data_IF_640622216226
#
_entry.id   IF_640622216226
#
_cell.length_a   1.000
_cell.length_b   1.000
_cell.length_c   1.000
_cell.angle_alpha   90.00
_cell.angle_beta   90.00
_cell.angle_gamma   90.00
#
_symmetry.space_group_name_H-M   'P 1'
#
loop_
_entity.id
_entity.type
_entity.pdbx_description
1 polymer ?
#
# COMPACT_ATOMS: atom_id res chain seq x y z
N UNK A 1 4.51 5.28 8.60
CA UNK A 1 5.82 4.85 9.27
C UNK A 1 7.08 4.86 8.69
N UNK A 2 6.91 4.04 7.42
CA UNK A 2 8.40 3.14 6.68
C UNK A 2 9.02 4.83 5.61
N UNK A 3 7.79 5.27 4.98
CA UNK A 3 8.01 6.51 4.28
C UNK A 3 9.38 7.41 4.76
N UNK A 4 9.41 7.74 6.93
CA UNK A 4 10.18 8.28 6.89
C UNK A 4 11.60 7.65 7.41
N UNK A 5 11.76 6.80 6.86
CA UNK A 5 13.03 6.04 6.84
C UNK A 5 13.28 5.30 8.41
N UNK A 6 12.40 5.17 8.84
CA UNK A 6 11.81 3.62 9.53
C UNK A 6 12.16 1.96 9.22
N UNK A 7 12.78 1.18 9.32
CA UNK A 7 12.82 -0.40 9.24
C UNK A 7 11.43 -0.40 9.15
N UNK A 8 10.89 -1.97 8.67
CA UNK A 8 9.96 -2.87 8.79
C UNK A 8 9.56 -3.09 9.99
N UNK A 9 10.81 -3.59 10.75
CA UNK A 9 10.61 -4.15 12.29
C UNK A 9 10.72 -2.77 13.19
N UNK A 10 11.09 -2.10 12.95
CA UNK A 10 10.37 -0.71 13.72
C UNK A 10 9.20 -0.09 13.76
N UNK A 11 8.77 -0.18 12.62
CA UNK A 11 7.58 0.17 12.08
C UNK A 11 6.44 -0.56 12.78
N UNK A 12 6.63 -1.61 12.77
CA UNK A 12 5.43 -2.88 13.61
C UNK A 12 5.82 -2.55 15.26
N UNK A 13 6.77 -2.49 15.41
CA UNK A 13 6.94 -2.04 17.01
C UNK A 13 6.48 -0.82 17.46
N UNK A 14 6.74 0.31 17.05
CA UNK A 14 5.47 0.98 16.99
C UNK A 14 4.08 1.47 16.73
N UNK A 15 3.93 0.16 15.87
CA UNK A 15 2.44 0.33 15.65
C UNK A 15 1.48 0.55 16.49
N UNK A 16 1.71 -0.60 17.33
CA UNK A 16 0.48 -0.61 18.49
C UNK A 16 0.45 0.64 19.32
N UNK A 17 1.78 1.36 19.78
CA UNK A 17 1.24 2.65 20.60
C UNK A 17 0.65 3.68 19.56
N UNK A 18 1.09 3.81 17.98
CA UNK A 18 0.23 4.82 17.44
C UNK A 18 -0.99 4.23 17.21
N UNK A 19 -1.54 3.35 16.65
CA UNK A 19 -3.08 2.73 16.74
C UNK A 19 -4.17 3.22 17.96
N UNK A 20 -3.13 3.02 19.40
CA UNK A 20 -3.89 3.40 20.76
C UNK A 20 -4.08 4.91 20.87
N UNK A 21 -3.06 5.79 20.44
CA UNK A 21 -3.40 7.37 20.24
C UNK A 21 -4.56 7.71 19.50
N UNK A 22 -4.90 6.60 18.45
CA UNK A 22 -6.10 7.36 17.60
C UNK A 22 -7.36 6.53 17.91
N UNK A 23 -7.05 5.04 18.24
CA UNK A 23 -8.49 4.74 18.52
C UNK A 23 -8.65 4.36 20.29
N UNK A 24 -7.69 4.46 20.71
CA UNK A 24 -7.43 3.63 22.19
C UNK A 24 -8.58 5.22 23.13
N UNK A 25 -8.99 6.20 22.72
CA UNK A 25 -10.38 6.65 23.74
C UNK A 25 -11.77 6.72 22.89
N UNK A 26 -12.61 5.78 23.77
CA UNK A 26 -13.81 5.78 23.41
C UNK A 26 -14.50 7.25 22.36
N UNK A 27 -15.31 6.18 21.11
CA UNK A 27 -15.49 6.71 20.22
C UNK A 27 -16.79 8.26 20.91
N UNK A 28 -16.60 8.99 20.46
CA UNK A 28 -17.53 11.23 20.63
C UNK A 28 -18.93 10.38 21.16
N UNK A 29 -19.40 9.15 20.77
CA UNK A 29 -20.71 8.94 20.85
C UNK A 29 -20.74 7.78 21.92
N UNK A 30 -19.59 6.86 22.68
CA UNK A 30 -19.62 5.98 23.34
C UNK A 30 -20.52 6.25 24.24
N UNK A 31 -21.58 4.81 24.99
CA UNK A 31 -22.42 4.62 26.23
C UNK A 31 -21.30 4.61 27.18
N UNK A 32 -21.63 5.98 27.96
CA UNK A 32 -21.22 5.76 29.53
C UNK A 32 -21.98 5.26 30.55
N UNK A 33 -23.34 4.77 29.92
CA UNK A 33 -23.85 3.30 30.92
C UNK A 33 -24.72 2.82 30.02
N UNK A 34 -25.18 1.56 31.04
CA UNK A 34 -26.58 0.77 30.07
C UNK A 34 -27.79 1.76 30.15
N UNK A 35 -28.42 1.42 28.45
CA UNK A 35 -29.00 2.63 28.58
C UNK A 35 -30.50 1.77 27.44
N UNK A 36 -31.67 2.38 28.23
CA UNK A 36 -33.16 1.97 27.58
C UNK A 36 -32.72 1.82 26.06
N UNK A 37 -33.72 0.65 25.69
CA UNK A 37 -34.01 0.52 24.13
C UNK A 37 -34.34 1.50 23.26
N UNK A 38 -35.12 2.70 23.96
CA UNK A 38 -35.34 3.85 22.77
C UNK A 38 -34.75 4.60 22.78
N UNK A 39 -33.41 5.09 23.67
CA UNK A 39 -32.17 5.49 23.79
C UNK A 39 -31.18 5.00 22.94
N UNK A 40 -31.16 3.84 22.84
CA UNK A 40 -30.56 2.91 21.96
C UNK A 40 -30.85 3.48 20.30
N UNK A 41 -31.82 3.83 19.89
CA UNK A 41 -32.30 4.32 18.59
C UNK A 41 -32.30 5.05 18.30
N UNK A 42 -32.38 6.18 19.03
CA UNK A 42 -31.94 7.72 19.17
C UNK A 42 -30.68 8.10 18.92
N UNK A 43 -29.78 7.42 20.02
CA UNK A 43 -28.33 7.00 19.40
C UNK A 43 -27.52 6.77 18.14
N UNK A 44 -28.32 5.18 17.76
CA UNK A 44 -28.57 4.87 16.47
C UNK A 44 -28.56 5.74 15.22
N UNK A 45 -29.10 6.56 15.18
CA UNK A 45 -29.50 7.59 14.09
C UNK A 45 -28.53 8.88 14.60
N UNK A 46 -28.08 9.67 15.91
CA UNK A 46 -27.51 10.52 16.14
C UNK A 46 -25.99 9.89 15.52
N UNK A 47 -25.58 8.87 15.90
CA UNK A 47 -24.51 8.30 14.88
C UNK A 47 -24.44 8.01 13.70
N UNK A 48 -25.59 7.67 13.27
CA UNK A 48 -25.80 7.78 11.84
C UNK A 48 -25.56 9.16 11.01
N UNK A 49 -26.28 10.12 12.07
CA UNK A 49 -25.99 11.31 11.99
C UNK A 49 -24.85 12.08 11.61
N UNK A 50 -24.09 11.45 12.76
CA UNK A 50 -22.60 11.77 13.32
C UNK A 50 -21.35 11.73 12.00
N UNK A 51 -20.94 12.53 11.28
CA UNK A 51 -20.04 12.69 9.96
C UNK A 51 -18.48 11.55 10.92
N UNK A 52 -18.29 11.55 11.80
CA UNK A 52 -17.39 10.76 12.24
C UNK A 52 -17.32 10.48 13.90
N UNK A 53 -16.96 8.96 13.82
CA UNK A 53 -16.89 8.11 15.18
C UNK A 53 -15.65 8.46 16.06
N UNK A 54 -14.15 8.99 15.44
CA UNK A 54 -13.20 9.66 16.25
C UNK A 54 -12.85 10.76 15.93
N UNK A 55 -11.80 11.35 16.55
CA UNK A 55 -11.34 12.89 16.43
C UNK A 55 -10.07 12.75 15.30
N UNK A 56 -10.40 13.85 14.34
CA UNK A 56 -9.19 14.49 13.21
C UNK A 56 -7.93 14.62 14.04
N UNK A 57 -8.39 15.10 15.15
CA UNK A 57 -7.13 15.86 15.74
C UNK A 57 -5.92 15.19 16.20
N UNK A 58 -6.38 14.07 16.64
CA UNK A 58 -5.55 13.10 17.09
C UNK A 58 -5.14 12.47 16.01
N UNK A 59 -5.64 11.94 14.92
CA UNK A 59 -5.39 11.27 13.90
C UNK A 59 -4.15 12.18 13.02
N UNK A 60 -4.19 13.68 13.32
CA UNK A 60 -3.46 14.45 12.88
C UNK A 60 -1.99 14.29 13.79
N UNK A 61 -2.39 14.92 15.09
CA UNK A 61 -1.67 14.58 15.79
C UNK A 61 -0.54 13.31 15.86
N UNK A 62 -1.16 12.41 15.86
CA UNK A 62 -0.68 10.90 15.53
C UNK A 62 0.29 11.28 14.04
N UNK A 63 -0.14 11.31 13.04
CA UNK A 63 0.67 11.50 11.88
C UNK A 63 1.68 11.88 11.93
N UNK A 64 1.51 13.47 12.61
CA UNK A 64 2.62 14.43 12.52
C UNK A 64 4.17 13.79 13.63
N UNK A 65 3.53 12.87 14.44
CA UNK A 65 4.64 12.10 15.05
C UNK A 65 5.49 11.34 14.70
N UNK A 66 4.92 10.32 13.44
CA UNK A 66 5.66 9.41 12.82
C UNK A 66 5.87 9.97 11.39
N UNK A 67 5.33 10.87 10.44
CA UNK A 67 5.95 11.49 9.37
C UNK A 67 6.24 12.53 9.90
N UNK A 68 8.07 13.36 8.98
CA UNK A 68 8.02 14.79 8.88
C UNK A 68 7.02 15.47 8.88
N UNK A 69 6.94 16.26 9.72
CA UNK A 69 6.08 17.45 9.81
C UNK A 69 6.08 18.74 8.58
N UNK A 70 7.24 18.60 8.09
CA UNK A 70 7.68 19.63 6.76
C UNK A 70 7.80 19.23 5.54
N UNK A 71 7.92 17.82 5.80
CA UNK A 71 7.65 17.21 4.50
C UNK A 71 7.09 17.42 3.74
N UNK A 72 6.89 17.78 2.57
CA UNK A 72 5.99 18.16 1.14
C UNK A 72 5.66 16.61 0.49
N UNK A 73 4.32 16.58 -0.28
CA UNK A 73 4.09 15.63 -0.89
C UNK A 73 4.87 15.30 -2.48
N UNK A 74 5.08 16.75 -3.29
CA UNK A 74 5.61 17.04 -4.26
C UNK A 74 6.98 17.41 -4.43
N UNK A 75 7.33 17.38 -3.24
CA UNK A 75 8.93 17.45 -3.20
C UNK A 75 9.98 16.35 -3.72
N UNK A 76 10.47 17.03 -5.12
CA UNK A 76 11.27 16.17 -5.70
C UNK A 76 12.93 15.71 -5.00
N UNK A 77 13.26 16.92 -3.78
CA UNK A 77 14.57 17.08 -4.03
C UNK A 77 15.31 16.66 -2.70
N UNK A 78 14.29 15.93 -1.24
CA UNK A 78 14.55 15.37 -0.10
C UNK A 78 14.37 14.02 -0.20
N UNK A 79 13.88 13.51 -1.45
CA UNK A 79 14.05 11.81 -1.36
C UNK A 79 15.42 11.15 -1.36
N UNK A 80 15.05 10.43 -0.21
CA UNK A 80 16.13 9.28 0.62
C UNK A 80 17.13 9.17 -0.24
N UNK A 81 18.38 8.89 0.32
CA UNK A 81 19.32 8.85 -0.70
C UNK A 81 19.20 7.46 -1.64
N UNK A 82 17.88 6.93 -1.55
CA UNK A 82 17.42 5.85 -2.80
C UNK A 82 16.34 6.53 -3.80
N UNK A 83 16.43 7.46 -3.60
CA UNK A 83 15.06 8.32 -4.60
C UNK A 83 14.08 7.63 -4.96
N UNK A 84 13.36 6.92 -3.73
CA UNK A 84 11.82 5.96 -3.86
C UNK A 84 11.03 6.75 -4.39
N UNK A 85 10.18 6.62 -5.28
CA UNK A 85 8.80 6.97 -5.81
C UNK A 85 7.63 6.56 -4.90
N UNK A 86 6.84 7.74 -4.37
CA UNK A 86 5.84 7.06 -3.59
C UNK A 86 4.31 7.78 -4.01
N UNK A 87 3.17 6.88 -4.06
CA UNK A 87 1.53 7.22 -4.46
C UNK A 87 0.76 7.15 -3.39
N UNK A 88 0.36 7.99 -2.86
CA UNK A 88 -0.65 7.97 -1.63
C UNK A 88 -2.11 8.28 -2.53
N UNK A 89 -3.18 6.72 -2.04
CA UNK A 89 -4.25 6.93 -3.14
C UNK A 89 -5.38 7.46 -1.59
N UNK A 90 -6.22 8.36 -2.21
CA UNK A 90 -7.31 9.12 -1.78
C UNK A 90 -8.74 8.89 -2.68
N UNK A 91 -9.97 9.58 -1.73
CA UNK A 91 -10.87 8.74 -3.11
C UNK A 91 -11.50 10.50 -2.97
N UNK A 92 -12.17 11.57 -4.07
CA UNK A 92 -13.15 12.47 -3.83
C UNK A 92 -14.24 12.37 -3.25
N UNK A 93 -14.57 13.48 -2.29
CA UNK A 93 -16.11 13.01 -2.08
C UNK A 93 -17.05 13.05 -2.53
N UNK A 94 -17.09 13.87 -3.86
CA UNK A 94 -18.10 14.25 -4.70
C UNK A 94 -18.29 13.37 -5.80
N UNK A 95 -17.62 12.81 -6.03
CA UNK A 95 -17.75 11.52 -6.98
C UNK A 95 -17.61 10.12 -6.93
N UNK A 96 -16.65 10.26 -5.94
CA UNK A 96 -15.94 9.10 -5.57
C UNK A 96 -14.95 8.45 -6.53
N UNK A 97 -14.09 9.27 -7.25
CA UNK A 97 -13.17 8.77 -8.15
C UNK A 97 -11.82 9.06 -7.00
N UNK A 98 -10.87 7.87 -7.42
CA UNK A 98 -9.83 7.93 -6.86
C UNK A 98 -9.04 8.79 -7.51
N UNK A 99 -8.05 9.34 -6.14
CA UNK A 99 -6.95 10.67 -6.27
C UNK A 99 -5.79 10.40 -6.16
N UNK A 100 -4.47 9.85 -6.88
CA UNK A 100 -3.49 10.02 -6.69
C UNK A 100 -2.78 11.10 -6.55
N UNK A 101 -2.11 10.87 -5.60
CA UNK A 101 -1.34 11.97 -5.11
C UNK A 101 0.69 11.60 -5.08
N UNK A 102 1.22 11.68 -5.66
CA UNK A 102 2.53 11.37 -5.57
C UNK A 102 3.67 12.30 -6.01
N UNK A 103 5.06 11.90 -5.15
CA UNK A 103 6.02 12.46 -5.29
C UNK A 103 6.77 12.35 -6.55
N UNK A 104 5.88 11.65 -7.86
CA UNK A 104 6.69 11.60 -9.09
C UNK A 104 6.01 12.63 -10.44
N UNK A 105 6.28 12.56 -10.89
CA UNK A 105 5.53 12.84 -12.96
C UNK A 105 5.56 11.57 -13.92
N UNK A 106 6.43 10.72 -13.64
CA UNK A 106 6.85 9.96 -14.99
C UNK A 106 6.59 10.39 -16.36
N UNK A 107 7.23 9.86 -17.54
CA UNK A 107 7.58 10.18 -18.93
C UNK A 107 6.70 10.17 -19.51
N UNK A 108 5.92 9.07 -19.32
CA UNK A 108 4.63 8.53 -20.32
C UNK A 108 3.58 9.48 -19.89
N UNK A 109 2.40 9.17 -21.15
CA UNK A 109 1.42 10.07 -21.25
C UNK A 109 0.21 9.53 -20.44
N UNK A 110 -0.58 10.39 -19.62
CA UNK A 110 -1.98 9.74 -18.70
C UNK A 110 -2.82 10.17 -19.92
N UNK A 111 -3.65 9.47 -19.64
CA UNK A 111 -5.34 9.97 -20.78
C UNK A 111 -5.83 10.58 -19.47
N UNK A 112 -6.82 11.22 -20.64
CA UNK A 112 -7.53 12.37 -19.68
C UNK A 112 -8.40 11.98 -19.45
N UNK A 113 -9.48 10.37 -19.68
CA UNK A 113 -10.48 9.74 -19.00
C UNK A 113 -9.86 8.54 -18.15
N UNK A 114 -8.61 8.46 -17.66
CA UNK A 114 -8.47 7.25 -16.86
C UNK A 114 -9.66 7.37 -15.69
N UNK A 115 -9.50 5.82 -15.29
CA UNK A 115 -10.37 5.72 -14.49
C UNK A 115 -9.85 5.98 -12.80
N UNK A 116 -8.62 7.11 -12.42
CA UNK A 116 -8.48 7.83 -11.48
C UNK A 116 -7.66 8.85 -11.88
N UNK A 117 -7.79 10.08 -11.09
CA UNK A 117 -7.35 11.16 -11.51
C UNK A 117 -5.97 11.38 -10.79
N UNK A 118 -4.95 11.73 -11.31
CA UNK A 118 -3.43 12.47 -11.27
C UNK A 118 -3.55 13.91 -10.63
N UNK A 119 -3.06 14.12 -9.62
CA UNK A 119 -3.07 15.28 -8.68
C UNK A 119 -2.09 16.02 -9.21
N UNK A 120 -2.13 17.33 -9.41
CA UNK A 120 -0.44 18.11 -9.63
C UNK A 120 -1.09 19.72 -8.83
N UNK A 121 -0.35 20.19 -8.20
CA UNK A 121 -0.12 21.28 -7.82
C UNK A 121 -0.48 22.78 -8.85
N UNK A 122 -0.57 23.40 -8.99
CA UNK A 122 -0.75 24.30 -10.13
C UNK A 122 -0.08 25.46 -9.53
N UNK A 123 0.14 25.28 -7.84
CA UNK A 123 0.68 26.66 -7.49
C UNK A 123 1.73 26.22 -6.00
N UNK A 124 2.18 26.93 -5.71
CA UNK A 124 3.13 26.01 -4.90
C UNK A 124 2.43 26.03 -3.21
N UNK A 125 1.37 26.50 -2.92
CA UNK A 125 0.64 26.65 -1.98
C UNK A 125 0.00 25.42 -2.06
N UNK A 126 -0.35 24.83 -2.99
CA UNK A 126 -1.24 23.75 -3.17
C UNK A 126 -0.19 22.17 -2.93
N UNK A 127 1.18 22.27 -2.95
CA UNK A 127 2.02 21.07 -2.27
C UNK A 127 1.22 20.99 -0.75
N UNK A 128 0.45 20.11 -0.48
CA UNK A 128 0.39 19.70 0.83
C UNK A 128 0.97 18.97 1.76
N UNK A 129 1.23 18.56 2.65
CA UNK A 129 2.53 18.06 4.06
C UNK A 129 1.65 16.90 3.73
N UNK A 130 2.98 15.92 3.76
CA UNK A 130 2.53 13.97 3.62
C UNK A 130 1.48 13.55 4.63
N UNK A 131 1.99 14.44 5.63
CA UNK A 131 1.09 13.60 6.91
C UNK A 131 -0.63 14.21 6.54
N UNK A 132 -0.98 14.97 6.02
CA UNK A 132 -2.03 16.00 5.88
C UNK A 132 -2.89 14.97 4.32
N UNK A 133 -1.96 14.51 3.36
CA UNK A 133 -2.20 13.45 2.41
C UNK A 133 -2.79 12.44 3.02
N UNK A 134 -1.66 11.59 4.06
CA UNK A 134 -2.14 10.54 4.71
C UNK A 134 -3.26 10.35 5.39
N UNK A 135 -3.90 11.58 6.15
CA UNK A 135 -4.90 12.12 6.73
C UNK A 135 -5.78 11.90 6.10
N UNK A 136 -6.28 12.23 4.54
CA UNK A 136 -7.69 12.21 4.02
C UNK A 136 -7.41 10.50 2.95
N UNK A 137 -6.08 9.83 2.73
CA UNK A 137 -6.28 8.84 2.49
C UNK A 137 -6.29 7.43 3.86
N UNK A 138 -6.47 7.95 4.87
CA UNK A 138 -7.19 7.11 5.91
C UNK A 138 -8.18 7.37 6.74
N UNK A 139 -9.02 8.59 5.89
CA UNK A 139 -10.41 9.12 6.30
C UNK A 139 -11.63 8.14 6.17
N UNK A 140 -12.00 7.15 6.79
CA UNK A 140 -12.61 6.20 6.43
C UNK A 140 -13.98 6.49 6.70
N UNK A 141 -14.82 6.37 6.07
CA UNK A 141 -16.00 6.68 5.94
C UNK A 141 -17.03 6.21 7.44
N UNK A 142 -18.08 6.93 8.52
CA UNK A 142 -18.25 6.15 10.00
C UNK A 142 -17.22 6.40 10.86
N UNK A 143 -15.60 6.70 10.33
CA UNK A 143 -14.38 6.83 11.42
C UNK A 143 -14.00 7.99 11.58
N UNK A 144 -13.33 8.52 10.21
CA UNK A 144 -13.17 10.27 10.53
C UNK A 144 -13.87 10.76 9.39
N UNK A 145 -13.94 12.20 9.70
CA UNK A 145 -14.06 13.33 8.63
C UNK A 145 -13.14 13.43 7.89
N UNK A 146 -13.66 13.52 6.56
CA UNK A 146 -12.85 13.77 5.27
C UNK A 146 -12.26 15.43 5.47
N UNK A 147 -11.29 15.04 4.53
CA UNK A 147 -10.35 17.19 4.71
C UNK A 147 -10.56 17.14 3.01
N UNK A 148 -9.88 18.55 3.48
CA UNK A 148 -10.11 19.34 2.26
C UNK A 148 -8.35 19.82 2.07
N UNK A 149 -8.08 19.45 0.76
CA UNK A 149 -6.58 20.09 0.28
C UNK A 149 -6.69 21.30 -0.43
N UNK A 150 -6.17 22.31 -0.30
CA UNK A 150 -5.82 23.40 -1.03
C UNK A 150 -5.42 22.85 -2.79
N UNK A 151 -6.43 23.08 -3.66
CA UNK A 151 -6.28 23.03 -5.10
C UNK A 151 -7.14 21.69 -5.26
N UNK A 152 -7.10 21.09 -4.38
CA UNK A 152 -7.50 19.60 -4.41
C UNK A 152 -9.02 19.20 -4.05
N UNK A 153 -9.56 20.55 -3.22
CA UNK A 153 -10.70 19.55 -2.86
C UNK A 153 -10.98 18.98 -1.40
N UNK A 154 -12.17 18.24 -1.79
CA UNK A 154 -12.61 17.17 -0.25
C UNK A 154 -11.54 15.84 -0.42
N UNK A 155 -11.11 15.47 -0.10
CA UNK A 155 -10.58 13.66 -0.04
C UNK A 155 -11.08 13.19 1.23
N UNK A 156 -11.21 11.99 1.08
CA UNK A 156 -11.56 11.07 1.86
C UNK A 156 -10.55 9.53 1.46
N UNK A 157 -10.73 8.56 2.00
CA UNK A 157 -10.04 7.00 2.57
C UNK A 157 -10.35 6.91 0.84
N UNK A 158 -8.76 6.23 0.74
CA UNK A 158 -8.85 5.58 -0.89
C UNK A 158 -9.56 4.36 -0.87
N UNK A 159 -9.68 3.49 0.24
CA UNK A 159 -10.41 2.48 0.48
C UNK A 159 -11.99 2.33 -0.36
N UNK A 160 -12.60 3.67 -0.14
CA UNK A 160 -14.01 3.73 -0.48
C UNK A 160 -13.91 3.63 -2.42
N UNK A 161 -12.82 3.43 -2.98
CA UNK A 161 -12.86 3.07 -4.62
C UNK A 161 -12.09 2.39 -4.98
N UNK A 162 -10.58 2.16 -4.13
CA UNK A 162 -9.11 1.14 -4.39
C UNK A 162 -8.77 0.95 -3.58
N UNK A 163 -9.28 0.17 -2.89
CA UNK A 163 -8.78 -0.55 -0.98
C UNK A 163 -7.04 -1.54 -1.48
N UNK A 164 -7.41 -1.83 -2.61
CA UNK A 164 -6.37 -2.06 -3.07
C UNK A 164 -5.32 -1.26 -4.48
N UNK A 165 -4.52 -0.77 -4.19
CA UNK A 165 -4.36 0.21 -5.53
C UNK A 165 -3.19 -0.98 -6.40
N UNK A 166 -3.37 -2.02 -6.79
CA UNK A 166 -2.63 -2.50 -7.54
C UNK A 166 -2.73 -1.99 -9.10
N UNK A 167 -4.09 -2.24 -9.71
CA UNK A 167 -4.61 -1.94 -10.37
C UNK A 167 -4.34 -0.68 -11.27
N UNK A 168 -3.94 0.93 -10.16
CA UNK A 168 -3.08 1.74 -10.24
C UNK A 168 -1.45 2.25 -10.45
N UNK A 169 -1.16 1.58 -9.48
CA UNK A 169 -0.11 1.18 -9.56
C UNK A 169 0.80 0.24 -11.03
N UNK A 170 0.35 -0.47 -11.57
CA UNK A 170 0.41 -1.35 -12.93
C UNK A 170 -0.03 0.10 -13.85
N UNK A 171 -1.02 0.49 -14.00
CA UNK A 171 -1.15 1.99 -14.84
C UNK A 171 0.06 2.84 -14.63
N UNK A 172 0.26 3.40 -13.51
CA UNK A 172 1.25 4.50 -13.08
C UNK A 172 3.03 4.14 -13.43
N UNK A 173 3.22 2.21 -13.36
CA UNK A 173 4.71 2.14 -13.58
C UNK A 173 4.35 2.34 -15.37
N UNK A 174 3.62 2.21 -16.24
CA UNK A 174 3.98 2.34 -17.23
C UNK A 174 4.23 3.69 -17.69
N UNK A 175 3.62 4.65 -16.96
CA UNK A 175 3.81 6.28 -17.08
C UNK A 175 5.19 6.41 -16.36
N UNK A 176 6.14 5.48 -15.10
CA UNK A 176 7.37 5.84 -14.82
C UNK A 176 8.36 5.31 -15.96
N UNK A 177 8.32 4.16 -16.36
CA UNK A 177 9.18 3.20 -16.80
C UNK A 177 8.23 3.01 -18.64
N UNK A 178 8.66 4.56 -19.46
CA UNK A 178 7.25 3.35 -20.53
C UNK A 178 8.29 2.50 -22.04
N UNK A 179 9.77 2.34 -21.61
CA UNK A 179 10.40 1.73 -21.60
C UNK A 179 10.67 0.38 -21.08
N UNK A 180 10.25 0.03 -20.34
CA UNK A 180 10.16 -1.20 -19.67
C UNK A 180 9.36 -1.96 -20.23
N UNK A 181 8.95 -3.15 -20.28
CA UNK A 181 7.98 -3.93 -21.11
C UNK A 181 7.09 -4.80 -19.87
N UNK A 182 7.93 -5.33 -18.27
CA UNK A 182 7.80 -6.54 -17.85
C UNK A 182 8.01 -5.47 -16.59
N UNK A 183 7.26 -5.94 -15.15
CA UNK A 183 7.72 -5.76 -13.82
C UNK A 183 9.04 -6.85 -13.38
N UNK A 184 10.29 -6.67 -12.70
CA UNK A 184 10.70 -7.90 -12.40
C UNK A 184 10.39 -7.95 -10.85
N UNK A 185 9.45 -7.50 -10.09
CA UNK A 185 9.20 -7.93 -8.93
C UNK A 185 8.05 -6.87 -8.76
N UNK A 186 6.77 -7.19 -8.90
CA UNK A 186 5.86 -6.43 -8.00
C UNK A 186 5.03 -7.32 -6.69
N UNK A 187 5.24 -6.26 -5.60
CA UNK A 187 4.49 -7.42 -4.33
C UNK A 187 3.17 -6.44 -3.65
N UNK A 188 1.95 -7.25 -3.60
CA UNK A 188 0.67 -6.07 -3.19
C UNK A 188 0.96 -7.35 -1.85
N UNK A 189 0.74 -5.98 -0.62
CA UNK A 189 1.04 -6.78 0.86
C UNK A 189 -0.42 -6.41 1.53
N UNK A 190 -1.45 -6.99 1.39
CA UNK A 190 -2.43 -7.10 2.40
C UNK A 190 -2.38 -7.06 3.80
N UNK A 191 -3.95 -6.53 4.38
CA UNK A 191 -3.98 -5.92 6.16
C UNK A 191 -4.09 -7.58 6.71
N UNK A 192 -4.88 -9.00 6.24
CA UNK A 192 -5.48 -9.99 6.11
C UNK A 192 -6.51 -10.06 5.51
N UNK A 193 -7.06 -11.60 5.38
CA UNK A 193 -8.20 -11.83 4.93
C UNK A 193 -8.96 -13.21 5.72
N UNK A 194 -10.40 -12.87 5.50
CA UNK A 194 -11.02 -13.89 6.12
C UNK A 194 -12.20 -14.35 5.30
N UNK A 195 -11.98 -15.88 4.43
CA UNK A 195 -12.85 -16.51 3.50
C UNK A 195 -13.85 -17.41 4.62
N UNK A 196 -15.06 -16.75 4.82
CA UNK A 196 -15.86 -17.19 5.44
C UNK A 196 -17.00 -18.03 4.13
N UNK A 197 -16.36 -19.39 3.99
CA UNK A 197 -17.15 -20.16 3.26
C UNK A 197 -18.44 -20.29 3.29
N UNK A 198 -19.69 -19.42 2.71
CA UNK A 198 -20.69 -18.59 3.14
C UNK A 198 -21.49 -19.99 3.15
N UNK A 199 -22.23 -20.19 4.37
CA UNK A 199 -23.46 -20.89 4.94
C UNK A 199 -24.57 -19.28 4.37
N UNK A 200 -25.50 -19.09 4.43
CA UNK A 200 -26.52 -17.89 4.44
C UNK A 200 -26.83 -18.22 5.85
N UNK A 201 -26.86 -17.00 6.00
CA UNK A 201 -27.37 -16.81 7.30
C UNK A 201 -28.39 -17.05 7.62
N UNK A 202 -29.76 -17.91 7.68
CA UNK A 202 -31.20 -17.78 7.46
C UNK A 202 -31.41 -17.80 9.05
N UNK A 203 -31.84 -16.68 9.46
CA UNK A 203 -32.41 -16.09 10.70
C UNK A 203 -31.99 -14.74 11.70
N UNK A 204 -32.49 -13.51 10.76
CA UNK A 204 -33.31 -11.79 11.46
C UNK A 204 -34.25 -11.31 10.38
N UNK A 205 -34.80 -10.92 11.27
CA UNK A 205 -36.43 -10.07 10.60
C UNK A 205 -35.74 -9.46 9.32
N UNK A 206 -36.33 -10.31 8.41
CA UNK A 206 -36.50 -9.90 7.10
C UNK A 206 -37.14 -8.20 6.64
N UNK A 207 -38.17 -7.37 7.40
CA UNK A 207 -38.70 -6.57 6.87
C UNK A 207 -37.74 -5.12 7.58
N UNK A 208 -37.18 -4.79 8.44
CA UNK A 208 -36.69 -3.96 8.71
C UNK A 208 -34.92 -3.91 7.98
N UNK A 209 -34.33 -5.02 7.72
CA UNK A 209 -33.49 -4.95 7.55
C UNK A 209 -33.18 -4.80 5.68
N UNK A 210 -34.01 -4.54 5.10
CA UNK A 210 -34.23 -4.40 4.12
C UNK A 210 -34.98 -3.24 3.68
N UNK A 211 -34.77 -2.24 4.35
CA UNK A 211 -35.39 -1.26 3.68
C UNK A 211 -33.96 -0.71 3.18
N UNK A 212 -34.90 0.56 1.95
CA UNK A 212 -33.73 1.44 1.06
C UNK A 212 -32.03 1.66 1.52
N UNK A 213 -32.27 2.21 2.99
CA UNK A 213 -31.43 2.79 3.81
C UNK A 213 -30.37 1.78 3.86
N UNK A 214 -30.34 1.09 4.93
CA UNK A 214 -29.79 -0.19 5.42
C UNK A 214 -29.22 -1.33 4.60
N UNK A 215 -29.93 -1.12 3.38
CA UNK A 215 -29.22 -1.92 1.97
C UNK A 215 -28.21 -1.09 1.51
N UNK A 216 -28.47 -0.32 1.36
CA UNK A 216 -27.17 1.00 0.83
C UNK A 216 -25.61 1.00 1.45
N UNK A 217 -26.38 1.17 2.74
CA UNK A 217 -24.87 1.33 3.44
C UNK A 217 -24.20 0.15 3.58
N UNK A 218 -25.08 -1.25 3.85
CA UNK A 218 -24.67 -2.89 3.83
C UNK A 218 -24.37 -3.10 1.89
N UNK A 219 -24.78 -2.53 1.33
CA UNK A 219 -23.90 -2.92 -0.17
C UNK A 219 -22.65 -1.99 -0.06
N UNK A 220 -22.66 -0.66 0.08
CA UNK A 220 -21.38 0.25 0.02
C UNK A 220 -20.39 -0.55 1.31
N UNK A 221 -20.73 -1.30 2.55
CA UNK A 221 -19.59 -1.83 2.98
C UNK A 221 -18.87 -3.40 2.85
N UNK A 222 -19.94 -3.75 2.04
CA UNK A 222 -19.70 -4.80 1.52
C UNK A 222 -19.74 -5.04 0.17
N UNK A 223 -19.32 -3.55 -0.23
CA UNK A 223 -18.67 -3.59 -1.65
C UNK A 223 -17.54 -4.29 -2.21
N UNK A 224 -17.47 -4.40 -3.39
CA UNK A 224 -15.80 -5.12 -3.53
C UNK A 224 -14.43 -4.43 -3.96
N UNK A 225 -15.12 -3.03 -3.68
CA UNK A 225 -13.89 -2.14 -4.19
C UNK A 225 -13.39 -1.78 -2.79
N UNK A 226 -14.21 -2.33 -1.34
CA UNK A 226 -13.90 -2.23 0.17
C UNK A 226 -12.61 -3.73 0.28
N UNK A 227 -12.73 -4.47 -0.50
CA UNK A 227 -12.07 -5.35 -0.10
C UNK A 227 -10.83 -5.94 -0.98
N UNK A 228 -10.02 -5.91 0.20
CA UNK A 228 -8.31 -5.76 -0.80
C UNK A 228 -7.94 -6.84 -1.49
N UNK A 229 -8.49 -7.84 -0.85
CA UNK A 229 -8.60 -9.34 -2.08
C UNK A 229 -9.06 -9.55 -3.62
N UNK A 230 -10.14 -9.05 -3.56
CA UNK A 230 -10.89 -8.95 -4.46
C UNK A 230 -10.58 -7.54 -5.42
N UNK A 231 -9.87 -6.62 -4.89
CA UNK A 231 -9.39 -5.46 -5.80
C UNK A 231 -8.24 -6.39 -6.29
N UNK A 232 -7.40 -6.97 -5.49
CA UNK A 232 -6.03 -7.39 -6.44
C UNK A 232 -6.60 -8.01 -7.30
N UNK A 233 -7.68 -9.27 -7.19
CA UNK A 233 -8.01 -10.10 -8.70
C UNK A 233 -7.95 -9.73 -9.34
N UNK A 234 -9.48 -8.49 -9.31
CA UNK A 234 -9.41 -7.57 -10.54
C UNK A 234 -8.59 -6.95 -11.16
N UNK A 235 -7.59 -6.43 -10.67
CA UNK A 235 -6.47 -5.87 -11.06
C UNK A 235 -5.49 -7.03 -12.29
N UNK A 236 -5.47 -8.09 -11.65
CA UNK A 236 -5.20 -9.32 -12.37
C UNK A 236 -5.58 -9.41 -13.63
N UNK A 237 -6.85 -9.36 -13.73
CA UNK A 237 -7.81 -9.69 -14.68
C UNK A 237 -7.51 -8.62 -16.62
N UNK A 238 -6.74 -7.63 -16.11
CA UNK A 238 -6.28 -7.05 -17.27
C UNK A 238 -4.55 -6.96 -17.50
N UNK A 239 -3.57 -8.26 -16.61
CA UNK A 239 -2.36 -8.16 -16.70
C UNK A 239 -2.09 -9.23 -17.43
N UNK A 240 -1.46 -9.56 -18.49
CA UNK A 240 -1.44 -10.99 -19.40
C UNK A 240 -0.75 -12.24 -17.88
N UNK A 241 -1.15 -13.49 -18.66
CA UNK A 241 -0.74 -14.63 -17.95
C UNK A 241 0.79 -14.71 -17.86
N UNK A 242 1.36 -14.34 -18.63
CA UNK A 242 3.17 -14.42 -19.01
C UNK A 242 4.07 -13.32 -17.54
N UNK A 243 3.19 -11.96 -17.60
CA UNK A 243 4.04 -10.61 -16.57
C UNK A 243 3.24 -11.32 -15.05
N UNK A 244 1.82 -12.13 -15.01
CA UNK A 244 1.53 -12.84 -13.52
C UNK A 244 2.54 -13.38 -13.18
N UNK A 245 3.69 -14.23 -13.14
CA UNK A 245 4.39 -14.74 -12.14
C UNK A 245 5.13 -13.68 -11.37
N UNK A 246 5.33 -12.84 -12.05
CA UNK A 246 6.25 -11.97 -11.20
C UNK A 246 5.55 -10.67 -10.56
N UNK A 247 4.07 -11.31 -10.42
CA UNK A 247 3.34 -10.56 -9.07
C UNK A 247 2.52 -11.26 -8.23
N UNK A 248 2.98 -10.84 -6.97
CA UNK A 248 2.59 -11.66 -5.67
C UNK A 248 1.80 -10.93 -4.88
N UNK A 249 0.96 -11.56 -4.30
CA UNK A 249 0.12 -11.09 -3.30
C UNK A 249 0.74 -11.93 -1.78
N UNK A 250 1.06 -10.55 -0.85
CA UNK A 250 1.43 -11.23 0.07
C UNK A 250 0.60 -10.71 1.29
N UNK A 251 -0.62 -11.98 1.84
CA UNK A 251 -1.98 -11.69 2.60
C UNK A 251 -1.80 -12.80 3.79
N UNK A 252 -2.84 -12.94 4.80
CA UNK A 252 -2.84 -13.62 5.33
C UNK A 252 -4.37 -14.24 5.69
N UNK A 253 -4.79 -15.08 5.62
CA UNK A 253 -6.03 -15.51 6.27
C UNK A 253 -6.01 -16.18 7.37
N UNK A 254 -6.78 -15.82 8.16
CA UNK A 254 -7.13 -16.28 8.94
C UNK A 254 -8.15 -16.29 9.32
N UNK A 255 -8.00 -18.03 10.81
CA UNK A 255 -9.22 -18.83 10.46
C UNK A 255 -10.52 -18.07 11.25
N UNK A 256 -10.44 -17.04 12.30
CA UNK A 256 -11.44 -16.47 12.44
C UNK A 256 -11.74 -14.80 11.78
N UNK A 257 -13.02 -14.28 11.88
CA UNK A 257 -13.49 -13.16 11.28
C UNK A 257 -12.47 -11.74 11.39
N UNK A 258 -12.28 -11.49 10.56
CA UNK A 258 -11.51 -9.92 10.69
C UNK A 258 -11.89 -9.10 12.07
N UNK A 259 -10.94 -8.86 12.73
CA UNK A 259 -11.20 -7.84 13.76
C UNK A 259 -11.89 -6.56 13.38
N UNK A 260 -12.54 -5.95 13.99
CA UNK A 260 -12.79 -4.08 13.23
C UNK A 260 -11.86 -3.95 13.13
N UNK A 261 -11.72 -2.25 12.31
CA UNK A 261 -10.86 -1.72 12.05
C UNK A 261 -10.16 -0.66 13.08
N UNK A 262 -11.14 -0.89 14.24
CA UNK A 262 -10.68 -0.06 15.66
C UNK A 262 -10.21 -0.65 16.72
N UNK A 263 -10.47 -1.71 16.47
CA UNK A 263 -9.91 -2.95 17.27
C UNK A 263 -8.72 -3.29 18.07
N UNK A 264 -8.43 -2.32 18.80
CA UNK A 264 -7.01 -2.20 19.23
C UNK A 264 -6.85 -3.36 20.39
N UNK A 265 -7.51 -3.81 20.86
CA UNK A 265 -7.36 -5.19 22.03
C UNK A 265 -7.10 -6.02 21.07
N UNK A 266 -6.77 -6.61 20.09
CA UNK A 266 -6.32 -7.49 19.16
C UNK A 266 -5.14 -7.70 18.64
N UNK A 267 -4.23 -6.06 18.55
CA UNK A 267 -2.79 -5.84 18.17
C UNK A 267 -1.87 -7.06 18.72
N UNK A 268 -1.93 -7.14 20.24
CA UNK A 268 -0.71 -8.24 20.41
C UNK A 268 -1.64 -9.63 20.38
N UNK A 269 -2.47 -9.68 19.67
CA UNK A 269 -2.83 -11.55 19.70
C UNK A 269 -2.38 -11.51 18.03
N UNK A 270 -2.52 -10.25 17.19
CA UNK A 270 -2.12 -10.54 15.33
C UNK A 270 -0.70 -10.05 15.35
N UNK A 271 0.04 -9.50 16.49
CA UNK A 271 1.69 -9.53 16.15
C UNK A 271 2.53 -10.75 16.64
N UNK A 272 1.58 -11.76 17.40
CA UNK A 272 1.89 -13.19 17.55
C UNK A 272 1.66 -13.97 16.25
N UNK A 273 0.72 -13.71 15.67
CA UNK A 273 0.56 -14.66 14.13
C UNK A 273 2.14 -15.14 13.30
N UNK A 274 2.03 -16.21 12.75
CA UNK A 274 3.18 -16.77 12.63
C UNK A 274 2.56 -16.51 10.68
N UNK A 275 3.56 -15.40 9.82
CA UNK A 275 3.39 -15.24 8.85
C UNK A 275 4.48 -15.86 7.59
N UNK A 276 4.08 -16.65 7.07
CA UNK A 276 4.57 -17.43 5.89
C UNK A 276 4.73 -16.80 5.03
N UNK A 277 6.67 -16.71 4.13
CA UNK A 277 6.39 -16.11 3.18
C UNK A 277 6.81 -16.63 2.09
N UNK A 278 5.92 -16.77 0.82
CA UNK A 278 6.03 -17.72 -0.47
C UNK A 278 7.43 -17.84 -0.81
N UNK A 279 8.29 -19.35 -0.71
CA UNK A 279 9.85 -19.46 -1.18
C UNK A 279 10.02 -18.76 -2.51
N UNK A 280 8.99 -18.88 -3.76
CA UNK A 280 9.01 -18.37 -4.90
C UNK A 280 9.16 -16.78 -4.66
N UNK A 281 8.49 -16.25 -3.64
CA UNK A 281 9.14 -14.59 -3.77
C UNK A 281 10.00 -14.16 -2.99
N UNK A 282 10.64 -15.25 -1.95
CA UNK A 282 12.13 -15.15 -1.40
C UNK A 282 12.86 -15.01 -2.59
N UNK A 283 12.62 -15.87 -3.61
CA UNK A 283 13.58 -16.39 -4.56
C UNK A 283 13.53 -15.02 -5.63
N UNK A 284 11.91 -14.92 -5.83
CA UNK A 284 12.52 -13.71 -7.16
C UNK A 284 12.48 -12.31 -6.79
N UNK A 285 12.65 -11.95 -5.18
CA UNK A 285 13.64 -11.01 -4.46
C UNK A 285 15.03 -11.04 -4.55
N UNK A 286 15.87 -11.96 -4.15
CA UNK A 286 16.99 -12.41 -4.49
C UNK A 286 17.46 -12.31 -5.59
N UNK A 287 16.59 -12.41 -6.22
CA UNK A 287 17.17 -12.99 -8.06
C UNK A 287 16.76 -11.40 -8.65
N UNK A 288 15.64 -10.54 -8.26
CA UNK A 288 15.59 -8.82 -8.72
C UNK A 288 15.71 -7.92 -8.29
N UNK A 289 15.94 -7.39 -6.59
CA UNK A 289 15.91 -6.65 -5.57
C UNK A 289 17.44 -5.96 -5.27
N UNK A 290 18.41 -6.84 -5.66
CA UNK A 290 19.56 -6.57 -4.62
C UNK A 290 20.83 -6.42 -5.92
N UNK A 291 20.70 -6.84 -6.70
CA UNK A 291 21.86 -7.30 -7.54
C UNK A 291 22.02 -6.15 -8.86
N UNK A 292 22.78 -5.27 -9.08
CA UNK A 292 22.71 -4.99 -10.64
C UNK A 292 24.12 -4.68 -10.96
N UNK A 293 23.84 -4.49 -12.25
CA UNK A 293 25.11 -4.42 -13.54
C UNK A 293 25.71 -2.88 -13.73
N UNK A 294 26.74 -2.35 -13.52
CA UNK A 294 27.03 -1.24 -13.74
C UNK A 294 28.83 -1.05 -14.28
N UNK A 295 28.39 -0.22 -15.57
CA UNK A 295 30.03 -0.35 -15.98
C UNK A 295 30.75 0.49 -15.46
N UNK A 296 31.82 -0.41 -15.46
CA UNK A 296 33.10 0.60 -15.24
C UNK A 296 33.68 1.33 -15.89
N UNK A 297 33.69 1.52 -17.27
CA UNK A 297 34.13 2.13 -18.01
C UNK A 297 33.45 2.39 -19.78
N UNK A 298 33.68 3.12 -20.40
CA UNK A 298 32.17 3.37 -21.37
C UNK A 298 32.80 2.04 -22.61
N UNK A 299 31.97 1.74 -23.22
CA UNK A 299 31.67 0.85 -23.85
C UNK A 299 32.41 1.14 -25.06
N UNK A 300 33.71 0.28 -25.58
CA UNK A 300 34.64 0.34 -27.05
C UNK A 300 34.32 -0.22 -27.84
N UNK A 301 33.66 0.82 -28.91
CA UNK A 301 33.07 -0.15 -30.21
C UNK A 301 34.58 -0.67 -31.13
N UNK A 302 34.67 -1.50 -31.21
CA UNK A 302 35.55 -2.54 -31.90
C UNK A 302 34.88 -3.46 -33.00
N UNK A 303 35.20 -3.24 -33.90
CA UNK A 303 35.13 -4.39 -35.44
C UNK A 303 33.64 -4.43 -35.46
N UNK A 304 32.84 -3.50 -35.35
CA UNK A 304 31.28 -3.23 -35.31
C UNK A 304 30.08 -3.24 -33.95
N UNK A 305 31.26 -4.16 -33.26
CA UNK A 305 30.84 -5.09 -31.75
C UNK A 305 30.97 -4.29 -30.83
N UNK A 306 29.99 -3.58 -29.67
CA UNK A 306 30.45 -3.17 -28.17
C UNK A 306 31.07 -4.09 -26.93
N UNK A 307 32.26 -3.42 -26.79
CA UNK A 307 32.89 -4.56 -25.72
C UNK A 307 32.64 -3.57 -24.19
N UNK A 308 32.36 -4.09 -23.44
CA UNK A 308 31.93 -3.84 -22.41
C UNK A 308 32.32 -4.18 -20.87
N UNK A 309 32.66 -3.25 -19.92
CA UNK A 309 33.28 -4.05 -18.79
C UNK A 309 32.79 -3.55 -17.60
N UNK A 310 32.30 -3.94 -16.85
CA UNK A 310 32.10 -3.79 -15.73
C UNK A 310 31.74 -4.71 -13.85
N UNK A 311 30.96 -4.13 -13.16
CA UNK A 311 31.06 -4.90 -12.09
C UNK A 311 29.20 -5.53 -11.32
N UNK A 312 28.87 -6.33 -10.93
CA UNK A 312 27.44 -6.54 -10.42
C UNK A 312 27.70 -6.07 -9.06
N UNK A 313 26.93 -4.98 -8.79
CA UNK A 313 27.16 -4.20 -7.30
C UNK A 313 25.65 -4.66 -6.92
N UNK A 314 26.01 -4.66 -5.11
CA UNK A 314 24.76 -4.58 -4.30
C UNK A 314 23.88 -3.70 -4.24
N UNK A 315 23.17 -3.32 -3.82
CA UNK A 315 22.26 -2.24 -3.26
C UNK A 315 22.05 -1.53 -1.85
N UNK A 316 22.25 -2.99 -1.62
CA UNK A 316 22.53 -3.04 0.14
C UNK A 316 23.97 -3.23 0.78
N UNK A 317 23.91 -2.91 2.12
CA UNK A 317 25.35 -3.16 3.02
C UNK A 317 26.01 -4.54 3.43
N UNK A 318 25.02 -5.28 3.74
CA UNK A 318 24.93 -6.36 4.24
C UNK A 318 25.31 -7.38 2.61
N UNK A 319 25.76 -7.21 1.87
CA UNK A 319 25.62 -8.25 0.84
C UNK A 319 26.53 -9.49 0.79
N UNK A 320 27.66 -9.67 1.35
CA UNK A 320 27.69 -10.98 1.87
C UNK A 320 26.91 -11.74 2.63
N UNK A 321 26.17 -11.41 3.24
CA UNK A 321 24.74 -12.35 3.90
C UNK A 321 23.94 -12.56 2.16
N UNK A 322 23.44 -12.00 1.58
CA UNK A 322 22.77 -11.89 0.56
C UNK A 322 23.17 -13.11 -0.42
N UNK A 323 24.56 -12.90 -0.94
CA UNK A 323 25.18 -13.82 -1.62
C UNK A 323 25.03 -15.23 -0.77
N UNK A 324 25.52 -15.39 0.32
CA UNK A 324 24.98 -16.85 1.03
C UNK A 324 23.91 -17.35 0.82
N UNK A 325 22.52 -16.54 1.19
CA UNK A 325 20.96 -16.84 0.89
C UNK A 325 20.82 -17.07 -0.67
N UNK A 326 21.67 -16.26 -1.18
CA UNK A 326 21.14 -16.25 -3.16
C UNK A 326 22.00 -18.16 -2.81
N UNK A 327 23.02 -18.56 -2.31
CA UNK A 327 23.62 -19.59 -2.59
C UNK A 327 22.74 -21.46 -2.08
N UNK A 328 22.23 -20.68 -1.14
CA UNK A 328 21.15 -21.20 0.09
C UNK A 328 19.93 -21.90 -1.36
N UNK A 329 19.49 -21.04 -1.74
CA UNK A 329 18.05 -20.56 -2.82
C UNK A 329 18.24 -21.07 -4.18
N UNK A 330 19.60 -20.84 -4.70
CA UNK A 330 19.79 -21.40 -6.10
C UNK A 330 21.46 -22.12 -5.83
N UNK A 331 21.20 -23.25 -5.79
CA UNK A 331 22.29 -24.20 -5.81
C UNK A 331 23.13 -24.19 -7.29
N UNK A 332 24.24 -23.53 -6.96
CA UNK A 332 24.99 -23.16 -8.45
C UNK A 332 24.67 -21.64 -9.38
N UNK A 333 24.18 -20.60 -8.30
CA UNK A 333 24.11 -19.28 -8.60
C UNK A 333 24.85 -18.75 -9.62
N UNK A 334 24.80 -18.17 -10.48
CA UNK A 334 24.94 -17.45 -11.78
C UNK A 334 24.37 -16.25 -12.14
N UNK A 335 25.33 -15.29 -12.31
CA UNK A 335 25.15 -14.43 -13.19
C UNK A 335 24.76 -14.44 -14.60
N UNK A 336 24.13 -14.00 -15.19
CA UNK A 336 23.96 -13.82 -17.03
C UNK A 336 23.09 -12.91 -17.84
N UNK A 337 23.17 -12.86 -18.97
CA UNK A 337 22.87 -11.95 -19.61
C UNK A 337 21.35 -12.16 -20.08
N UNK A 338 20.81 -11.51 -20.71
CA UNK A 338 19.06 -11.51 -21.22
C UNK A 338 19.17 -12.95 -22.43
N UNK A 339 20.86 -12.40 -22.96
CA UNK A 339 20.81 -13.79 -24.30
C UNK A 339 21.37 -15.12 -23.62
N UNK A 340 21.49 -15.58 -22.26
CA UNK A 340 22.40 -16.77 -21.83
C UNK A 340 23.58 -16.66 -22.01
N UNK A 341 24.26 -15.32 -21.92
CA UNK A 341 26.06 -15.34 -21.88
C UNK A 341 25.80 -15.03 -20.39
N UNK A 342 27.33 -15.89 -20.02
CA UNK A 342 27.37 -16.42 -18.82
C UNK A 342 28.48 -14.85 -17.99
N UNK A 343 28.36 -14.11 -17.71
CA UNK A 343 28.93 -13.29 -16.33
C UNK A 343 29.75 -13.84 -15.42
N UNK A 344 29.49 -14.52 -15.00
CA UNK A 344 30.44 -15.52 -13.67
C UNK A 344 29.43 -16.38 -12.68
N UNK A 345 30.33 -16.67 -11.89
CA UNK A 345 29.75 -17.52 -10.75
C UNK A 345 29.29 -16.98 -9.49
N UNK A 346 28.48 -17.30 -9.05
CA UNK A 346 28.56 -16.72 -7.35
C UNK A 346 29.29 -17.53 -6.57
N UNK A 347 30.07 -17.25 -5.53
CA UNK A 347 31.04 -17.73 -4.89
C UNK A 347 30.84 -17.35 -3.51
N UNK A 348 31.28 -17.82 -2.10
CA UNK A 348 31.10 -17.49 -0.90
C UNK A 348 32.16 -16.34 -0.35
N UNK A 349 33.03 -15.99 -1.55
CA UNK A 349 33.84 -15.06 -1.26
C UNK A 349 33.35 -13.52 -2.07
N UNK A 350 32.48 -14.00 -2.79
CA UNK A 350 31.45 -12.77 -3.41
C UNK A 350 30.95 -12.16 -2.36
N UNK A 351 31.08 -10.56 -2.34
CA UNK A 351 30.30 -9.40 -1.22
C UNK A 351 31.26 -8.70 -1.06
N UNK A 352 31.59 -6.84 -0.60
CA UNK A 352 32.20 -6.32 -0.11
C UNK A 352 32.12 -6.63 1.30
N UNK A 353 32.94 -6.07 2.49
CA UNK A 353 32.98 -5.83 3.35
C UNK A 353 32.08 -4.82 3.85
#
# INVERSE_FOLDING_TARGET
MVLNGLSAEESCAKFPAFARMIFGSPPKHAPKSPISRCATWIKSLACFLADCQYDSERLEDALQRVVDPQRRMFDVTTTSSTGCRVAIITSRTSDGKACVLANYRGMGQREANAAYEFLVPKTADENPHVWKVAQCSVAAPFFFRSKSLPGFGALQDGGVRANNPLAIALKESVVIWPSAKTHDLLLSVGTGSFSSLAKPIEGASRILQDSAIPRMIRATMSSPCMDGEQGFHEALNFVPDVERSNIFRLNHELPEPLPRLDDVSKLEGMSKMHFTVPTELVRTILATAFFFFELDELPIKSQGVFFCKGSVLCSRSYSRDLVKLVMVEFPGARFEMARGQRLGDIDDDDGCR
#
